data_IF_187209552017
#
_entry.id   IF_187209552017
#
_cell.length_a   1.000
_cell.length_b   1.000
_cell.length_c   1.000
_cell.angle_alpha   90.00
_cell.angle_beta   90.00
_cell.angle_gamma   90.00
#
_symmetry.space_group_name_H-M   'P 1'
#
loop_
_entity.id
_entity.type
_entity.pdbx_description
1 polymer ?
#
# COMPACT_ATOMS: atom_id res chain seq x y z
N UNK A 1 17.58 -9.81 16.34
CA UNK A 1 18.22 -11.09 16.04
C UNK A 1 17.88 -10.99 14.64
N UNK A 2 19.03 -11.95 14.35
CA UNK A 2 19.33 -12.45 12.62
C UNK A 2 18.02 -12.02 11.94
N UNK A 3 18.26 -11.38 10.60
CA UNK A 3 17.39 -11.55 9.66
C UNK A 3 16.57 -13.28 9.08
N UNK A 4 15.83 -14.04 9.10
CA UNK A 4 15.72 -15.08 8.84
C UNK A 4 16.09 -15.86 7.70
N UNK A 5 16.82 -16.95 7.52
CA UNK A 5 17.27 -17.29 6.53
C UNK A 5 17.10 -18.50 5.77
N UNK A 6 15.41 -18.70 6.16
CA UNK A 6 14.61 -19.50 5.66
C UNK A 6 12.45 -18.91 6.45
N UNK A 7 12.14 -18.63 5.49
CA UNK A 7 10.59 -18.23 5.74
C UNK A 7 9.78 -19.19 6.02
N UNK A 8 8.37 -18.75 7.08
CA UNK A 8 7.39 -19.97 6.81
C UNK A 8 7.18 -20.29 5.52
N UNK A 9 6.44 -21.43 5.81
CA UNK A 9 6.00 -22.36 4.48
C UNK A 9 4.90 -21.45 3.57
N UNK A 10 4.00 -20.44 3.89
CA UNK A 10 3.08 -19.74 3.16
C UNK A 10 4.09 -18.24 2.14
N UNK A 11 5.14 -18.15 3.03
CA UNK A 11 5.80 -17.01 2.30
C UNK A 11 6.75 -17.54 1.54
N UNK A 12 7.63 -18.96 1.62
CA UNK A 12 8.54 -19.73 0.84
C UNK A 12 7.77 -20.27 -0.66
N UNK A 13 6.19 -20.27 -0.52
CA UNK A 13 5.20 -20.99 -1.05
C UNK A 13 4.94 -19.45 -2.23
N UNK A 14 4.71 -18.17 -1.59
CA UNK A 14 4.27 -17.23 -2.73
C UNK A 14 5.87 -17.04 -3.43
N UNK A 15 7.34 -17.40 -3.45
CA UNK A 15 7.89 -16.69 -4.01
C UNK A 15 8.34 -17.81 -5.14
N UNK A 16 8.04 -19.06 -4.62
CA UNK A 16 8.24 -20.54 -5.11
C UNK A 16 7.43 -20.41 -6.61
N UNK A 17 6.04 -20.28 -6.09
CA UNK A 17 4.80 -20.28 -7.09
C UNK A 17 4.63 -19.04 -8.29
N UNK A 18 5.14 -18.01 -7.59
CA UNK A 18 4.77 -17.01 -8.53
C UNK A 18 6.53 -16.93 -9.09
N UNK A 19 7.67 -17.52 -9.03
CA UNK A 19 8.68 -17.44 -9.71
C UNK A 19 9.14 -15.87 -9.59
N UNK A 20 9.02 -15.96 -8.23
CA UNK A 20 9.94 -14.50 -7.76
C UNK A 20 11.61 -14.88 -6.84
N UNK A 21 12.40 -13.82 -7.18
CA UNK A 21 13.42 -13.60 -6.57
C UNK A 21 13.40 -13.21 -4.67
N UNK A 22 13.94 -13.55 -4.20
CA UNK A 22 13.96 -13.29 -2.69
C UNK A 22 14.98 -11.75 -2.91
N UNK A 23 14.74 -10.65 -1.89
CA UNK A 23 15.59 -9.57 -1.80
C UNK A 23 16.14 -9.64 -0.44
N UNK A 24 15.12 -9.02 0.69
CA UNK A 24 15.40 -9.23 2.12
C UNK A 24 14.58 -9.25 3.10
N UNK A 25 14.17 -9.60 4.39
CA UNK A 25 13.14 -9.64 4.66
C UNK A 25 11.97 -8.79 4.84
N UNK A 26 12.37 -7.48 4.96
CA UNK A 26 11.32 -6.41 4.82
C UNK A 26 10.48 -6.15 3.27
N UNK A 27 11.61 -6.25 2.58
CA UNK A 27 11.06 -5.99 1.31
C UNK A 27 10.29 -7.48 1.10
N UNK A 28 10.64 -8.52 0.76
CA UNK A 28 10.13 -9.57 0.86
C UNK A 28 8.91 -9.68 1.59
N UNK A 29 8.53 -9.40 2.91
CA UNK A 29 7.00 -9.06 3.04
C UNK A 29 5.92 -8.08 2.41
N UNK A 30 6.74 -6.72 2.16
CA UNK A 30 5.81 -5.76 1.52
C UNK A 30 5.42 -6.02 0.77
N UNK A 31 6.34 -6.98 0.02
CA UNK A 31 5.91 -7.19 -2.01
C UNK A 31 4.90 -8.52 -1.75
N UNK A 32 5.09 -9.36 -0.48
CA UNK A 32 3.69 -10.24 -0.24
C UNK A 32 2.50 -9.98 0.40
N UNK A 33 2.94 -8.26 0.78
CA UNK A 33 1.91 -8.10 1.56
C UNK A 33 0.50 -7.15 0.26
N UNK A 34 1.45 -6.78 -0.62
CA UNK A 34 1.21 -5.74 -1.64
C UNK A 34 0.74 -6.34 -2.39
N UNK A 35 0.83 -8.04 -2.62
CA UNK A 35 0.09 -9.50 -3.18
C UNK A 35 -1.13 -10.10 -2.66
N UNK A 36 -1.17 -10.04 -1.38
CA UNK A 36 -2.17 -10.44 -0.45
C UNK A 36 -3.23 -9.63 0.00
N UNK A 37 -3.08 -8.43 -0.26
CA UNK A 37 -3.83 -7.26 0.14
C UNK A 37 -4.28 -6.15 -0.96
N UNK A 38 -3.66 -6.25 -1.80
CA UNK A 38 -3.73 -4.97 -2.65
C UNK A 38 -3.08 -3.90 -2.38
N UNK A 39 -2.37 -3.73 -0.88
CA UNK A 39 -1.62 -2.37 -0.93
C UNK A 39 -0.62 -2.69 -0.53
N UNK A 40 0.38 -1.44 -1.72
CA UNK A 40 1.39 -1.19 -1.21
C UNK A 40 2.12 -0.55 0.14
N UNK A 41 3.20 -1.53 0.70
CA UNK A 41 4.03 -0.53 1.67
C UNK A 41 5.57 -0.70 1.43
N UNK A 42 6.18 0.73 1.90
CA UNK A 42 7.55 0.69 1.38
C UNK A 42 8.28 0.58 3.25
N UNK A 43 9.32 0.19 2.88
CA UNK A 43 10.44 0.30 3.96
C UNK A 43 11.75 0.54 3.90
N UNK A 44 11.73 1.29 4.72
CA UNK A 44 13.14 1.74 5.27
C UNK A 44 13.92 1.47 5.98
N UNK A 45 15.44 1.35 5.90
CA UNK A 45 16.39 1.21 6.95
C UNK A 45 16.52 2.15 7.91
N UNK A 46 15.49 1.75 9.01
CA UNK A 46 15.73 3.00 10.22
C UNK A 46 16.98 3.40 10.41
N UNK A 47 18.12 3.10 10.88
CA UNK A 47 19.44 3.41 10.76
C UNK A 47 19.76 4.38 9.52
N UNK A 48 18.94 4.72 8.62
CA UNK A 48 19.36 5.15 7.32
C UNK A 48 18.69 6.61 7.58
N UNK A 49 17.45 6.69 8.64
CA UNK A 49 16.62 7.87 8.48
C UNK A 49 16.17 8.28 9.62
N UNK A 50 17.03 8.94 9.72
CA UNK A 50 17.34 10.00 11.01
C UNK A 50 17.25 11.56 10.81
N UNK A 51 16.39 12.15 11.53
CA UNK A 51 15.89 13.23 11.38
C UNK A 51 14.06 13.38 10.57
N UNK A 52 14.17 14.97 10.18
CA UNK A 52 12.96 15.16 9.90
C UNK A 52 12.22 14.61 8.57
N UNK A 53 11.53 13.54 8.77
CA UNK A 53 10.41 12.65 7.34
C UNK A 53 9.74 13.56 7.40
N UNK A 54 9.50 14.22 6.01
CA UNK A 54 7.82 14.81 5.92
C UNK A 54 7.45 14.24 4.64
N UNK A 55 6.17 14.13 4.49
CA UNK A 55 5.65 13.91 3.32
C UNK A 55 5.00 15.50 2.89
N UNK A 56 5.29 15.69 1.17
CA UNK A 56 5.14 17.19 0.72
C UNK A 56 4.68 16.75 -0.89
N UNK A 57 3.98 17.80 -1.63
CA UNK A 57 4.01 17.81 -3.01
C UNK A 57 4.26 19.42 -3.47
N UNK A 58 5.88 18.57 -4.36
CA UNK A 58 6.39 20.07 -4.62
C UNK A 58 7.10 20.03 -6.13
N UNK A 59 6.70 21.35 -6.60
CA UNK A 59 7.72 20.71 -7.76
C UNK A 59 9.41 20.73 -7.39
N UNK A 60 9.63 19.81 -8.05
CA UNK A 60 11.61 19.09 -7.78
C UNK A 60 12.02 19.24 -9.51
N UNK A 61 13.40 19.80 -9.29
CA UNK A 61 14.05 19.62 -10.33
C UNK A 61 15.88 18.93 -9.90
N UNK A 62 15.63 17.91 -9.69
CA UNK A 62 16.94 16.94 -8.90
C UNK A 62 17.18 15.63 -9.85
N UNK A 63 18.26 15.38 -9.11
CA UNK A 63 18.92 14.17 -9.51
C UNK A 63 18.12 13.34 -8.49
N UNK A 64 17.72 11.54 -8.99
CA UNK A 64 16.89 10.55 -7.81
C UNK A 64 17.55 9.67 -7.90
N UNK A 65 18.23 8.83 -7.68
CA UNK A 65 18.92 7.22 -7.34
C UNK A 65 17.49 6.23 -6.88
N UNK A 66 17.01 5.83 -7.70
CA UNK A 66 16.04 5.18 -6.71
C UNK A 66 16.96 3.21 -6.33
N UNK A 67 15.95 2.99 -5.76
CA UNK A 67 16.34 1.82 -5.56
C UNK A 67 16.09 0.67 -6.54
N UNK A 68 15.77 0.45 -7.34
CA UNK A 68 15.96 -0.47 -8.89
C UNK A 68 17.48 0.01 -9.64
N UNK A 69 18.41 1.26 -8.99
CA UNK A 69 19.57 1.50 -9.52
C UNK A 69 19.59 2.08 -10.83
N UNK A 70 18.62 2.93 -10.84
CA UNK A 70 18.44 3.48 -12.31
C UNK A 70 18.43 5.32 -11.80
N UNK A 71 18.85 6.09 -12.18
CA UNK A 71 19.06 7.49 -11.83
C UNK A 71 18.16 8.16 -12.86
N UNK A 72 17.27 8.94 -12.01
CA UNK A 72 16.00 9.91 -13.01
C UNK A 72 16.24 11.38 -12.70
N UNK A 73 15.75 12.13 -13.35
CA UNK A 73 16.04 13.61 -13.31
C UNK A 73 14.38 13.37 -12.64
N UNK A 74 13.81 14.14 -11.38
CA UNK A 74 12.51 14.63 -10.75
C UNK A 74 12.81 15.85 -11.59
N UNK A 75 11.59 16.03 -12.21
CA UNK A 75 11.11 17.49 -12.81
C UNK A 75 9.53 17.97 -12.45
N UNK A 76 8.86 18.76 -12.70
CA UNK A 76 7.49 19.10 -12.20
C UNK A 76 7.15 18.99 -10.76
N UNK A 77 5.92 19.20 -10.46
CA UNK A 77 5.38 18.80 -9.39
C UNK A 77 4.73 17.09 -9.06
N UNK A 78 5.56 16.97 -8.21
CA UNK A 78 5.50 15.44 -7.36
C UNK A 78 5.45 15.31 -6.01
N UNK A 79 4.78 14.25 -5.77
CA UNK A 79 4.37 14.26 -4.04
C UNK A 79 5.55 12.71 -3.69
N UNK A 80 6.23 13.82 -2.48
CA UNK A 80 7.64 12.88 -2.47
C UNK A 80 7.74 12.80 -0.91
N UNK A 81 8.48 11.93 -0.31
CA UNK A 81 8.70 12.09 1.10
C UNK A 81 10.47 12.59 0.85
N UNK A 82 10.61 13.36 2.43
CA UNK A 82 11.70 13.98 2.09
C UNK A 82 12.34 13.92 3.63
N UNK A 83 13.60 13.15 3.68
CA UNK A 83 14.29 13.17 4.57
C UNK A 83 15.12 14.33 5.00
N UNK A 84 15.13 15.34 6.21
CA UNK A 84 16.11 16.70 6.20
C UNK A 84 15.91 17.72 4.66
N UNK A 85 14.77 17.71 4.24
CA UNK A 85 14.72 18.82 2.99
C UNK A 85 15.35 17.88 1.63
N UNK A 86 15.80 16.26 1.90
CA UNK A 86 16.64 15.72 0.39
C UNK A 86 15.35 14.74 0.20
N UNK A 87 15.11 14.39 -1.49
CA UNK A 87 13.93 13.79 -1.43
C UNK A 87 14.76 11.72 -1.42
N UNK A 88 13.64 11.24 -0.83
CA UNK A 88 14.08 9.90 -0.27
C UNK A 88 13.30 8.96 -0.88
N UNK A 89 12.02 9.55 -1.48
CA UNK A 89 10.72 8.33 -2.18
C UNK A 89 10.03 9.17 -3.06
N UNK A 90 10.19 8.91 -4.28
CA UNK A 90 8.84 9.35 -5.07
C UNK A 90 7.58 8.62 -5.19
N UNK A 91 6.71 9.32 -4.06
CA UNK A 91 5.52 8.73 -3.62
C UNK A 91 5.25 7.84 -4.11
N UNK A 92 4.24 6.63 -3.84
CA UNK A 92 3.79 5.74 -4.67
C UNK A 92 4.00 5.02 -5.72
N UNK A 93 5.56 5.72 -6.07
CA UNK A 93 6.09 5.29 -7.29
C UNK A 93 6.98 4.50 -7.08
N UNK A 94 8.56 4.74 -6.54
CA UNK A 94 9.64 4.19 -6.00
C UNK A 94 10.34 5.34 -5.14
N UNK A 95 10.83 4.24 -4.25
CA UNK A 95 11.69 4.53 -3.26
C UNK A 95 13.17 4.93 -3.50
N UNK A 96 14.25 5.49 -2.94
CA UNK A 96 15.17 5.96 -3.19
C UNK A 96 15.97 4.34 -2.54
N UNK A 97 17.76 4.70 -2.94
CA UNK A 97 18.52 3.78 -2.71
C UNK A 97 19.04 4.17 -1.75
N UNK A 98 19.52 4.92 -1.46
CA UNK A 98 20.03 5.22 0.19
C UNK A 98 19.44 5.14 1.42
N UNK A 99 18.18 4.86 1.68
CA UNK A 99 16.97 4.46 2.21
C UNK A 99 16.90 3.18 2.32
N UNK A 100 16.88 2.26 1.57
CA UNK A 100 16.07 1.07 0.84
C UNK A 100 16.91 0.10 2.36
N UNK A 101 16.59 -0.94 2.45
CA UNK A 101 16.41 -2.07 3.10
C UNK A 101 17.60 -3.11 2.64
N UNK A 102 18.45 -3.89 3.81
CA UNK A 102 19.13 -4.93 3.00
C UNK A 102 19.59 -5.99 3.74
N UNK A 103 19.92 -7.18 3.38
CA UNK A 103 20.04 -8.09 4.26
C UNK A 103 20.56 -8.04 5.64
N UNK A 104 20.92 -6.85 5.92
CA UNK A 104 21.50 -6.39 7.18
C UNK A 104 20.72 -5.64 8.09
N UNK A 105 19.28 -5.30 7.86
CA UNK A 105 18.27 -4.03 8.34
C UNK A 105 17.86 -5.02 9.01
N UNK A 106 18.08 -4.37 10.15
CA UNK A 106 17.56 -4.73 11.87
C UNK A 106 16.30 -4.43 12.39
N UNK A 107 16.19 -2.82 12.00
CA UNK A 107 14.98 -2.01 12.25
C UNK A 107 14.40 -1.31 11.18
N UNK A 108 13.27 -1.02 10.66
CA UNK A 108 12.48 -1.22 9.69
C UNK A 108 11.75 -0.01 10.45
N UNK A 109 11.36 1.24 9.48
CA UNK A 109 10.20 1.80 9.19
C UNK A 109 9.47 1.95 8.11
N UNK A 110 8.01 1.56 8.38
CA UNK A 110 7.04 0.99 7.18
C UNK A 110 6.33 1.88 7.44
N UNK A 111 6.31 1.95 5.91
CA UNK A 111 5.46 3.06 5.35
C UNK A 111 4.15 2.43 4.57
N UNK A 112 2.89 2.64 4.65
CA UNK A 112 1.32 1.82 4.47
C UNK A 112 0.66 4.21 4.62
N UNK A 113 0.57 3.88 3.11
CA UNK A 113 -0.09 4.85 2.84
C UNK A 113 -1.42 5.06 1.63
N UNK A 114 -1.98 6.00 1.29
CA UNK A 114 -2.84 5.84 0.57
C UNK A 114 -2.28 7.56 -0.23
N UNK A 115 -2.52 7.51 -1.29
CA UNK A 115 -1.69 8.25 -2.62
C UNK A 115 -3.19 8.26 -3.89
N UNK A 116 -4.05 9.65 -3.56
CA UNK A 116 -4.76 10.08 -4.57
C UNK A 116 -4.55 9.69 -6.42
N UNK A 117 -4.90 8.50 -6.43
CA UNK A 117 -4.53 8.39 -7.86
C UNK A 117 -4.01 9.10 -8.90
N UNK A 118 -4.65 10.58 -8.98
CA UNK A 118 -4.32 11.56 -9.91
C UNK A 118 -2.80 11.90 -9.60
N UNK A 119 -2.09 12.20 -8.09
CA UNK A 119 -1.35 11.98 -8.26
C UNK A 119 -0.12 11.37 -8.62
N UNK A 120 -0.27 9.93 -8.83
CA UNK A 120 0.39 8.92 -9.24
C UNK A 120 0.81 8.89 -10.66
N UNK A 121 -0.70 8.86 -11.16
CA UNK A 121 -1.24 8.71 -12.62
C UNK A 121 0.09 9.46 -13.60
N UNK A 122 0.56 8.23 -14.73
CA UNK A 122 1.69 8.82 -15.39
C UNK A 122 2.57 8.79 -14.84
N UNK A 123 3.35 9.10 -13.66
CA UNK A 123 4.69 9.22 -13.12
C UNK A 123 5.45 8.18 -14.03
N UNK A 124 5.18 7.06 -13.46
CA UNK A 124 5.56 5.61 -14.18
C UNK A 124 6.06 5.83 -15.63
N UNK A 125 5.13 6.49 -16.64
CA UNK A 125 5.95 7.02 -18.01
C UNK A 125 6.85 7.66 -17.99
N UNK A 126 6.35 9.03 -17.25
CA UNK A 126 6.99 10.01 -17.57
C UNK A 126 8.26 9.80 -16.79
N UNK A 127 8.65 8.79 -16.08
CA UNK A 127 10.41 8.55 -15.34
C UNK A 127 10.64 7.31 -15.69
N UNK A 128 9.85 6.63 -16.62
CA UNK A 128 10.25 5.44 -17.19
C UNK A 128 10.43 4.75 -16.01
N UNK A 129 9.81 4.43 -15.23
CA UNK A 129 9.38 3.78 -13.84
C UNK A 129 8.19 2.44 -13.65
N UNK A 130 8.74 1.11 -13.83
CA UNK A 130 7.79 0.37 -13.80
C UNK A 130 7.75 -0.12 -12.37
N UNK A 131 6.71 -0.34 -11.79
CA UNK A 131 6.35 -0.61 -9.68
C UNK A 131 5.76 -1.61 -10.28
N UNK A 132 5.28 -2.11 -9.16
CA UNK A 132 3.64 -2.66 -8.74
C UNK A 132 3.08 -1.46 -7.68
N UNK A 133 3.95 -0.75 -7.26
CA UNK A 133 3.22 -0.24 -6.50
C UNK A 133 2.78 1.20 -7.04
N UNK A 134 3.38 1.68 -8.19
CA UNK A 134 2.75 2.31 -9.30
C UNK A 134 1.45 2.06 -9.92
N UNK A 135 1.75 0.93 -10.34
CA UNK A 135 0.57 0.09 -10.80
C UNK A 135 -0.89 0.11 -10.40
N UNK A 136 -0.42 -0.60 -8.55
CA UNK A 136 -1.90 -0.31 -8.01
C UNK A 136 -2.42 1.01 -7.76
N UNK A 137 -1.81 1.94 -6.99
CA UNK A 137 -1.86 3.35 -6.83
C UNK A 137 -2.56 4.09 -7.63
N UNK A 138 -2.40 4.15 -9.22
CA UNK A 138 -3.19 4.35 -10.54
C UNK A 138 -4.31 4.21 -10.40
N UNK A 139 -4.86 2.78 -10.07
CA UNK A 139 -6.10 2.19 -10.10
C UNK A 139 -6.72 2.02 -8.97
N UNK A 140 -6.74 2.57 -7.41
CA UNK A 140 -7.09 3.35 -6.52
C UNK A 140 -6.61 1.49 -5.37
N UNK A 141 -6.29 2.31 -4.65
CA UNK A 141 -6.44 1.41 -3.41
C UNK A 141 -7.12 1.97 -2.34
N UNK A 142 -7.46 0.57 -1.33
CA UNK A 142 -8.54 0.58 -0.27
C UNK A 142 -7.92 2.24 0.58
N UNK A 143 -8.29 3.13 0.95
CA UNK A 143 -8.05 4.21 2.04
C UNK A 143 -8.25 3.73 3.08
N UNK A 144 -8.99 2.68 3.64
CA UNK A 144 -9.16 2.24 4.91
C UNK A 144 -8.54 0.67 5.70
N UNK A 145 -7.81 0.23 4.37
CA UNK A 145 -6.97 -1.35 5.06
C UNK A 145 -5.72 -0.90 5.54
N UNK A 146 -4.72 -0.10 6.12
CA UNK A 146 -3.66 0.53 6.75
C UNK A 146 -3.62 0.13 7.64
N UNK A 147 -3.88 -0.03 9.24
CA UNK A 147 -4.12 -0.51 10.24
C UNK A 147 -4.30 -2.20 10.13
N UNK A 148 -4.99 -2.92 9.21
CA UNK A 148 -5.01 -3.86 9.12
C UNK A 148 -3.91 -4.67 8.00
N UNK A 149 -3.14 -3.44 7.61
CA UNK A 149 -2.00 -4.04 6.96
C UNK A 149 -0.83 -3.47 7.66
N UNK A 150 -0.66 -3.27 8.34
CA UNK A 150 0.14 -3.06 9.45
C UNK A 150 0.51 -4.12 9.95
N UNK A 151 -0.86 -4.19 10.84
CA UNK A 151 -1.10 -5.50 11.65
C UNK A 151 -0.30 -6.64 10.91
N UNK A 152 -0.95 -6.77 10.32
CA UNK A 152 -0.13 -8.05 9.01
C UNK A 152 0.83 -8.07 8.76
N UNK A 153 1.88 -6.76 8.36
CA UNK A 153 2.95 -6.71 8.55
C UNK A 153 3.69 -7.49 9.86
N UNK A 154 3.57 -6.68 11.04
CA UNK A 154 3.78 -6.98 12.19
C UNK A 154 3.39 -8.88 12.73
N UNK A 155 2.14 -9.03 12.70
CA UNK A 155 2.13 -10.79 12.21
C UNK A 155 3.10 -11.44 11.51
N UNK A 156 3.66 -11.24 10.47
CA UNK A 156 4.11 -12.10 9.47
C UNK A 156 5.87 -11.86 10.19
N UNK A 157 5.79 -10.45 10.76
CA UNK A 157 7.72 -10.21 11.26
C UNK A 157 7.83 -11.57 12.67
N UNK A 158 6.25 -11.10 13.51
CA UNK A 158 6.49 -12.10 14.67
C UNK A 158 6.97 -13.37 14.59
N UNK A 159 6.20 -13.76 13.07
CA UNK A 159 6.24 -15.10 13.00
C UNK A 159 7.32 -16.05 12.77
N UNK A 160 8.03 -15.23 12.18
CA UNK A 160 9.25 -15.24 12.14
C UNK A 160 11.10 -14.81 13.25
N UNK A 161 10.19 -13.67 13.99
CA UNK A 161 11.58 -13.47 14.64
C UNK A 161 10.94 -12.56 15.91
N UNK A 162 11.99 -11.98 17.16
CA UNK A 162 10.97 -11.40 18.32
C UNK A 162 11.52 -10.14 17.88
N UNK A 163 10.19 -9.59 18.01
CA UNK A 163 10.28 -7.79 18.10
C UNK A 163 10.67 -7.74 19.44
N UNK A 164 11.59 -6.88 19.13
CA UNK A 164 11.95 -5.59 20.79
C UNK A 164 11.02 -4.15 21.14
N UNK A 165 10.50 -3.96 20.09
CA UNK A 165 10.25 -2.56 20.17
C UNK A 165 9.15 -2.41 19.17
N UNK A 166 7.98 -1.83 18.99
CA UNK A 166 7.22 -1.23 18.03
C UNK A 166 6.94 0.16 18.17
N UNK A 167 6.57 1.00 17.71
CA UNK A 167 6.28 2.36 17.64
C UNK A 167 4.83 2.44 16.54
N UNK A 168 3.79 2.87 16.07
CA UNK A 168 2.74 2.95 15.12
C UNK A 168 2.46 4.71 15.54
N UNK A 169 2.60 5.21 14.51
CA UNK A 169 2.23 6.88 13.82
C UNK A 169 0.99 6.73 13.15
N UNK A 170 -0.15 7.23 12.88
CA UNK A 170 -1.10 7.28 11.93
C UNK A 170 -1.48 9.08 12.02
N UNK A 171 -1.62 9.76 10.55
CA UNK A 171 -1.76 10.75 10.11
C UNK A 171 -3.05 10.38 9.11
N UNK A 172 -3.52 11.37 9.22
CA UNK A 172 -5.10 11.26 8.10
C UNK A 172 -5.10 12.43 8.06
N UNK A 173 -4.93 13.10 6.52
CA UNK A 173 -4.95 14.15 5.60
C UNK A 173 -6.37 14.62 5.29
N UNK A 174 -7.18 13.87 5.12
CA UNK A 174 -8.85 14.06 4.47
C UNK A 174 -9.65 12.35 5.32
N UNK A 175 -10.84 12.57 5.67
CA UNK A 175 -11.29 11.76 6.14
C UNK A 175 -12.09 11.55 4.51
N UNK A 176 -12.06 10.11 4.45
CA UNK A 176 -12.91 9.38 3.27
C UNK A 176 -14.26 9.26 3.71
N UNK A 177 -15.46 10.38 3.26
CA UNK A 177 -16.36 9.83 3.26
C UNK A 177 -17.33 8.99 3.02
N UNK A 178 -18.36 8.18 3.92
CA UNK A 178 -18.97 7.16 3.79
C UNK A 178 -20.38 7.52 2.36
N UNK A 179 -20.46 6.80 1.46
CA UNK A 179 -21.23 7.08 0.38
C UNK A 179 -22.02 6.27 0.61
N UNK A 180 -23.29 6.37 0.69
CA UNK A 180 -24.66 5.98 1.20
C UNK A 180 -25.76 5.77 -0.27
N UNK A 181 -26.45 5.06 -0.64
CA UNK A 181 -27.18 4.80 -1.56
C UNK A 181 -28.21 3.60 -1.24
N UNK A 182 -30.07 4.46 -1.63
CA UNK A 182 -30.94 3.88 -1.78
C UNK A 182 -31.23 2.54 -2.15
N UNK A 183 -31.88 1.27 -1.35
CA UNK A 183 -32.22 0.28 -1.45
C UNK A 183 -32.82 0.30 -2.74
N UNK A 184 -32.96 -0.46 -3.84
CA UNK A 184 -33.45 -0.21 -4.91
C UNK A 184 -34.26 -1.27 -5.63
N UNK A 185 -34.77 -2.41 -4.91
CA UNK A 185 -34.72 -3.98 -5.89
C UNK A 185 -35.62 -3.80 -7.24
N UNK A 186 -36.64 -2.83 -7.27
CA UNK A 186 -37.52 -2.91 -8.43
C UNK A 186 -36.15 -2.46 -9.75
N UNK A 187 -35.90 -1.53 -9.42
CA UNK A 187 -34.53 -1.07 -10.51
C UNK A 187 -33.40 -2.37 -11.32
N UNK A 188 -32.90 -2.58 -9.84
CA UNK A 188 -31.99 -4.04 -9.58
C UNK A 188 -32.62 -4.96 -10.62
N UNK A 189 -33.84 -5.54 -10.40
CA UNK A 189 -34.74 -6.46 -11.30
C UNK A 189 -34.56 -6.16 -12.36
N UNK A 190 -35.06 -5.09 -12.58
CA UNK A 190 -34.94 -4.42 -14.29
C UNK A 190 -34.06 -4.44 -15.19
N UNK A 191 -32.67 -4.34 -14.55
CA UNK A 191 -31.80 -4.54 -15.20
C UNK A 191 -31.16 -5.87 -14.75
N UNK A 192 -31.66 -6.58 -13.91
CA UNK A 192 -31.09 -8.06 -14.62
C UNK A 192 -31.46 -8.73 -14.98
N UNK A 193 -33.28 -8.55 -15.28
CA UNK A 193 -33.82 -9.23 -15.86
C UNK A 193 -34.64 -10.67 -14.61
N UNK A 194 -34.19 -9.83 -13.46
CA UNK A 194 -34.53 -10.71 -12.56
C UNK A 194 -35.42 -10.40 -11.65
N UNK A 195 -36.39 -11.49 -10.88
CA UNK A 195 -36.73 -11.25 -9.80
C UNK A 195 -37.03 -11.65 -8.08
N UNK A 196 -35.94 -10.76 -7.58
CA UNK A 196 -35.70 -11.09 -5.98
C UNK A 196 -36.19 -10.53 -5.48
N UNK A 197 -36.42 -11.18 -4.46
CA UNK A 197 -36.81 -10.06 -2.85
C UNK A 197 -36.27 -9.20 -2.25
N UNK A 198 -36.48 -8.43 -1.46
CA UNK A 198 -35.61 -7.50 -0.62
C UNK A 198 -34.25 -8.46 0.13
N UNK A 199 -34.92 -9.37 0.95
CA UNK A 199 -34.49 -9.76 1.86
C UNK A 199 -33.21 -10.80 1.13
N UNK A 200 -33.63 -11.39 -0.54
CA UNK A 200 -32.34 -11.98 -1.14
C UNK A 200 -31.18 -10.92 -1.52
N UNK A 201 -31.85 -9.76 -2.30
CA UNK A 201 -30.92 -8.84 -2.28
C UNK A 201 -30.32 -8.47 -1.22
N UNK A 202 -30.77 -8.23 -0.02
CA UNK A 202 -29.69 -7.74 1.02
C UNK A 202 -29.12 -8.49 1.37
N UNK A 203 -29.15 -10.23 1.65
CA UNK A 203 -28.40 -11.19 1.90
C UNK A 203 -27.20 -11.23 1.02
N UNK A 204 -27.55 -10.95 -0.20
CA UNK A 204 -26.38 -10.97 -1.47
C UNK A 204 -25.28 -9.74 -1.46
N UNK A 205 -25.65 -8.78 -0.63
CA UNK A 205 -24.87 -7.36 -0.97
C UNK A 205 -24.18 -7.38 1.19
N UNK A 206 -24.81 -8.27 1.63
CA UNK A 206 -23.95 -8.40 2.68
C UNK A 206 -23.04 -9.40 2.97
N UNK A 207 -23.12 -10.53 2.15
CA UNK A 207 -22.20 -11.35 1.67
C UNK A 207 -21.15 -11.00 1.01
N UNK A 208 -21.07 -10.26 0.08
CA UNK A 208 -20.51 -9.25 -0.20
C UNK A 208 -19.49 -7.78 0.27
N UNK A 209 -20.04 -7.51 1.92
CA UNK A 209 -19.43 -6.77 2.63
C UNK A 209 -19.83 -5.63 2.41
N UNK A 210 -21.09 -5.72 1.75
CA UNK A 210 -22.04 -4.18 1.93
C UNK A 210 -22.69 -3.82 3.72
N UNK A 211 -22.64 -2.78 4.31
CA UNK A 211 -23.27 -2.33 5.27
C UNK A 211 -24.50 -2.16 4.93
N UNK A 212 -25.94 -2.58 5.27
CA UNK A 212 -27.14 -1.78 5.07
C UNK A 212 -28.00 -2.03 6.22
N UNK A 213 -28.75 -0.26 5.90
CA UNK A 213 -29.56 -0.13 7.19
C UNK A 213 -30.41 1.00 6.91
N UNK A 214 -31.47 0.45 7.40
CA UNK A 214 -32.93 1.71 7.32
C UNK A 214 -32.80 2.30 5.58
N UNK A 215 -33.12 1.10 5.24
CA UNK A 215 -33.05 1.34 3.46
C UNK A 215 -32.02 1.91 2.44
N UNK A 216 -30.58 2.31 3.29
CA UNK A 216 -29.54 2.87 2.72
C UNK A 216 -28.36 1.11 2.08
N UNK A 217 -27.53 1.58 1.51
CA UNK A 217 -26.47 0.95 1.57
C UNK A 217 -25.25 1.70 1.93
N UNK A 218 -24.46 1.45 2.39
CA UNK A 218 -22.97 1.99 3.20
C UNK A 218 -22.38 1.52 1.81
N UNK A 219 -21.23 2.18 0.55
CA UNK A 219 -20.87 1.61 -0.38
C UNK A 219 -19.46 1.49 0.34
N UNK A 220 -18.87 -0.07 1.12
CA UNK A 220 -17.41 0.01 0.76
C UNK A 220 -16.60 0.31 -0.11
N UNK A 221 -14.76 0.96 0.84
CA UNK A 221 -14.01 1.07 0.09
C UNK A 221 -13.09 0.41 -0.98
N UNK A 222 -13.54 -0.65 -0.50
CA UNK A 222 -12.32 -1.87 -1.37
C UNK A 222 -13.37 -2.60 -2.65
#
# INVERSE_FOLDING_TARGET
>A
DKNPNKYKEYLENYFKDLNLNKNNFFTDISNYLSYETGQPTHCYDSTKVNGNLVFNELDTNEEFETLLDKKINLTEKNSVFLLNNEVINLAGVVGGKNTSCSSKTMSVLVECAFFKPEAIMGKSLKYDIQSEASHKFERYVDPNCHDMVIRRFIKIVSDHTNIKNISVCSHVFEQNEIHEIPVNVDKINKILGTNINKDQYSNYLTKLGFDISKDQISIPTF
#
